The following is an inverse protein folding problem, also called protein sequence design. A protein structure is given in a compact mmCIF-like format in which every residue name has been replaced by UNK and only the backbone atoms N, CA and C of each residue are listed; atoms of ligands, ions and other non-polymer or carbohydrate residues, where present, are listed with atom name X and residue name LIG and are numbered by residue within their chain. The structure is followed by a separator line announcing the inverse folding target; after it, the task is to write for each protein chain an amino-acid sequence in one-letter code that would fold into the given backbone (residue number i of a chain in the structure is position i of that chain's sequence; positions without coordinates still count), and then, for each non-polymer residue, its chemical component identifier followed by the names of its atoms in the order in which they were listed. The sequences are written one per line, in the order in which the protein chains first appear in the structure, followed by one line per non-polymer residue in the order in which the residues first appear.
data_IF_695366104905
#
_entry.id   IF_695366104905
#
_cell.length_a   1.000
_cell.length_b   1.000
_cell.length_c   1.000
_cell.angle_alpha   90.00
_cell.angle_beta   90.00
_cell.angle_gamma   90.00
#
_symmetry.space_group_name_H-M   'P 1'
#
loop_
_entity.id
_entity.type
_entity.pdbx_description
1 polymer ?
#
# COMPACT_ATOMS: atom_id res chain seq x y z
N UNK A 1 -4.91 23.75 1.04
CA UNK A 1 -5.73 23.07 -0.56
C UNK A 1 -4.53 21.45 0.30
N UNK A 2 -5.12 20.56 -0.22
CA UNK A 2 -4.49 19.08 0.05
C UNK A 2 -3.82 18.93 -1.44
N UNK A 3 -2.15 18.75 -0.95
CA UNK A 3 -1.48 18.88 -2.25
C UNK A 3 -1.58 16.91 -2.71
N UNK A 4 -1.95 17.10 -3.76
CA UNK A 4 -1.35 15.65 -4.01
C UNK A 4 -0.49 15.47 -4.94
N UNK A 5 -0.10 14.63 -4.77
CA UNK A 5 1.51 14.41 -5.26
C UNK A 5 0.85 13.09 -6.16
N UNK A 6 1.09 13.67 -8.06
CA UNK A 6 1.21 12.62 -8.85
C UNK A 6 2.00 13.42 -10.22
N UNK A 7 2.64 12.28 -11.06
CA UNK A 7 2.91 12.16 -11.97
C UNK A 7 1.58 12.67 -13.00
N UNK A 8 2.40 13.61 -14.52
CA UNK A 8 1.40 14.12 -14.82
C UNK A 8 1.09 12.47 -15.94
N UNK A 9 -0.23 12.61 -16.43
CA UNK A 9 -0.96 11.05 -16.99
C UNK A 9 0.07 11.10 -18.20
N UNK A 10 0.20 9.97 -18.40
CA UNK A 10 0.86 9.81 -20.46
C UNK A 10 -0.56 10.08 -20.84
N UNK A 11 -0.93 10.22 -22.26
CA UNK A 11 -2.17 10.35 -22.79
C UNK A 11 -2.58 9.44 -23.26
N UNK A 12 -2.18 7.72 -23.03
CA UNK A 12 -2.37 6.42 -23.63
C UNK A 12 -3.54 6.20 -22.87
N UNK A 13 -4.68 6.64 -22.31
CA UNK A 13 -5.92 6.15 -21.94
C UNK A 13 -6.71 6.83 -22.73
N UNK A 14 -7.92 5.47 -22.93
CA UNK A 14 -8.91 6.40 -23.74
C UNK A 14 -9.61 7.54 -23.25
N UNK A 15 -10.22 8.43 -23.98
CA UNK A 15 -10.66 9.98 -23.48
C UNK A 15 -12.29 9.10 -23.09
N UNK A 16 -12.96 8.09 -23.36
CA UNK A 16 -14.18 7.67 -23.32
C UNK A 16 -13.84 6.19 -23.04
N UNK A 17 -14.38 5.91 -21.91
CA UNK A 17 -14.56 4.31 -21.35
C UNK A 17 -15.06 3.60 -21.77
N UNK A 18 -15.17 2.57 -22.76
CA UNK A 18 -15.47 1.61 -23.46
C UNK A 18 -15.94 -0.20 -22.21
N UNK A 19 -16.60 -0.44 -22.64
CA UNK A 19 -16.90 -2.39 -22.03
C UNK A 19 -15.52 -3.28 -21.88
N UNK A 20 -14.59 -2.78 -22.83
CA UNK A 20 -12.70 -3.23 -22.31
C UNK A 20 -12.71 -2.88 -21.38
N UNK A 21 -11.75 -3.87 -20.73
CA UNK A 21 -10.83 -3.46 -19.73
C UNK A 21 -9.39 -2.46 -20.36
N UNK A 22 -8.75 -1.59 -19.97
CA UNK A 22 -7.78 -1.25 -20.20
C UNK A 22 -6.74 -1.04 -19.47
N UNK A 23 -5.58 -0.76 -19.74
CA UNK A 23 -4.11 -1.24 -18.80
C UNK A 23 -4.33 -0.53 -18.02
N UNK A 24 -4.87 0.77 -17.30
CA UNK A 24 -4.86 0.62 -15.87
C UNK A 24 -6.84 0.25 -15.17
N UNK A 25 -7.65 -0.39 -15.88
CA UNK A 25 -8.08 -1.38 -14.88
C UNK A 25 -7.46 -2.50 -14.60
N UNK A 26 -6.53 -3.46 -15.91
CA UNK A 26 -5.71 -4.45 -15.71
C UNK A 26 -4.94 -4.45 -14.22
N UNK A 27 -3.87 -3.62 -13.80
CA UNK A 27 -3.34 -3.06 -13.36
C UNK A 27 -3.53 -2.37 -12.02
N UNK A 28 -4.89 -2.22 -11.93
CA UNK A 28 -5.31 -2.16 -10.88
C UNK A 28 -6.08 -2.89 -10.26
N UNK A 29 -6.71 -4.22 -11.11
CA UNK A 29 -6.89 -5.54 -10.74
C UNK A 29 -5.71 -6.26 -9.89
N UNK A 30 -4.61 -6.11 -10.83
CA UNK A 30 -3.20 -6.53 -10.04
C UNK A 30 -2.48 -6.29 -9.16
N UNK A 31 -3.05 -4.45 -8.66
CA UNK A 31 -2.51 -4.02 -7.71
C UNK A 31 -3.36 -4.56 -5.96
N UNK A 32 -4.51 -4.85 -6.80
CA UNK A 32 -5.87 -5.35 -5.40
C UNK A 32 -5.32 -6.77 -4.96
N UNK A 33 -5.07 -7.27 -6.36
CA UNK A 33 -5.00 -9.38 -6.23
C UNK A 33 -3.46 -9.51 -5.38
N UNK A 34 -2.46 -8.23 -5.37
CA UNK A 34 -0.73 -8.33 -4.62
C UNK A 34 -1.07 -7.66 -3.13
N UNK A 35 -2.01 -7.01 -3.27
CA UNK A 35 -2.46 -6.43 -1.68
C UNK A 35 -3.52 -7.67 -1.15
N UNK A 36 -4.01 -8.62 -1.31
CA UNK A 36 -4.79 -9.61 -1.23
C UNK A 36 -3.82 -10.88 -0.67
N UNK A 37 -3.16 -10.96 -1.66
CA UNK A 37 -1.88 -12.29 -1.49
C UNK A 37 -0.67 -11.75 0.13
N UNK A 38 -0.28 -10.15 -0.06
CA UNK A 38 0.32 -9.83 1.27
C UNK A 38 0.04 -9.81 2.27
N UNK A 39 -1.52 -9.58 2.54
CA UNK A 39 -2.43 -9.66 3.57
C UNK A 39 -2.49 -10.88 4.21
N UNK A 40 -3.04 -12.10 3.13
CA UNK A 40 -2.94 -13.36 4.01
C UNK A 40 -1.64 -14.42 3.99
N UNK A 41 -0.87 -13.85 3.17
CA UNK A 41 0.42 -14.32 3.57
C UNK A 41 1.27 -14.18 4.77
N UNK A 42 0.76 -12.49 5.29
CA UNK A 42 1.07 -11.78 6.98
C UNK A 42 0.08 -12.75 7.62
N UNK A 43 -1.18 -12.80 7.61
CA UNK A 43 -2.02 -13.75 8.39
C UNK A 43 -1.56 -14.94 8.60
N UNK A 44 -1.02 -15.35 7.98
CA UNK A 44 -1.07 -17.07 8.17
C UNK A 44 0.67 -17.32 8.65
N UNK A 45 1.56 -16.88 8.08
CA UNK A 45 3.00 -16.89 8.88
C UNK A 45 2.79 -16.46 10.12
N UNK A 46 1.85 -15.91 10.84
CA UNK A 46 1.51 -15.99 12.39
C UNK A 46 1.44 -17.22 12.96
N UNK A 47 0.54 -18.41 12.36
CA UNK A 47 0.52 -19.21 12.92
C UNK A 47 1.11 -20.78 12.50
N UNK A 48 2.17 -20.41 11.22
CA UNK A 48 2.84 -21.53 10.80
C UNK A 48 3.99 -22.45 11.63
N UNK A 49 3.93 -23.37 12.28
CA UNK A 49 4.89 -24.30 13.24
C UNK A 49 5.86 -24.84 12.47
N UNK A 50 5.85 -25.33 11.01
CA UNK A 50 6.12 -26.17 10.17
C UNK A 50 7.97 -25.00 9.60
N UNK A 51 9.37 -25.05 10.49
CA UNK A 51 10.31 -24.04 10.00
C UNK A 51 10.48 -23.76 8.55
N UNK A 52 10.74 -25.33 7.93
CA UNK A 52 10.79 -25.08 6.45
C UNK A 52 9.72 -24.57 5.34
N UNK A 53 8.51 -24.61 5.67
CA UNK A 53 7.05 -24.05 5.33
C UNK A 53 6.80 -22.80 5.36
N UNK A 54 7.66 -22.16 6.85
CA UNK A 54 7.59 -20.48 7.05
C UNK A 54 8.45 -20.10 6.87
N UNK A 55 9.54 -20.64 6.20
CA UNK A 55 10.74 -20.17 5.32
C UNK A 55 10.59 -19.34 3.77
N UNK A 56 9.08 -20.86 3.39
CA UNK A 56 9.24 -20.69 1.78
C UNK A 56 7.96 -19.61 2.09
N UNK A 57 6.66 -19.64 2.49
CA UNK A 57 5.84 -18.72 2.68
C UNK A 57 6.34 -16.76 3.04
N UNK A 58 7.47 -17.00 4.08
CA UNK A 58 8.15 -15.61 3.91
C UNK A 58 8.74 -15.33 2.86
N UNK A 59 9.74 -16.08 1.83
CA UNK A 59 10.04 -15.79 0.77
C UNK A 59 9.18 -15.41 -0.31
N UNK A 60 8.07 -16.46 -0.66
CA UNK A 60 7.17 -15.68 -0.95
C UNK A 60 6.50 -14.39 -0.89
N UNK A 61 6.21 -14.62 0.46
CA UNK A 61 5.60 -12.83 0.87
C UNK A 61 6.46 -11.70 0.83
N UNK A 62 8.12 -11.92 0.88
CA UNK A 62 8.98 -11.27 -0.01
C UNK A 62 8.65 -10.60 -0.89
N UNK A 63 8.81 -11.66 -2.05
CA UNK A 63 8.49 -11.34 -3.44
C UNK A 63 7.17 -10.48 -3.72
N UNK A 64 6.28 -10.72 -3.01
CA UNK A 64 4.99 -10.73 -3.16
C UNK A 64 4.65 -9.23 -2.74
N UNK A 65 5.57 -8.58 -1.80
CA UNK A 65 5.93 -7.10 -1.27
C UNK A 65 6.73 -6.68 -2.69
N UNK A 66 8.17 -7.11 -3.35
CA UNK A 66 8.30 -6.69 -4.15
C UNK A 66 7.80 -6.22 -5.41
N UNK A 67 6.94 -7.14 -5.62
CA UNK A 67 5.34 -7.07 -7.05
C UNK A 67 4.58 -6.06 -6.85
N UNK A 68 4.35 -5.63 -5.63
CA UNK A 68 3.67 -4.66 -5.15
C UNK A 68 4.00 -3.23 -5.36
N UNK A 69 5.68 -3.44 -4.82
CA UNK A 69 6.27 -2.18 -4.94
C UNK A 69 6.13 -1.73 -6.35
N UNK A 70 6.59 -2.66 -7.08
CA UNK A 70 6.83 -2.23 -8.60
C UNK A 70 5.54 -1.83 -9.38
N UNK A 71 4.32 -2.58 -9.02
CA UNK A 71 3.45 -2.06 -9.70
C UNK A 71 2.72 -0.64 -9.34
N UNK A 72 2.96 -1.06 -7.72
CA UNK A 72 2.39 0.54 -7.53
C UNK A 72 3.74 1.67 -7.81
N UNK A 73 5.12 1.74 -8.13
CA UNK A 73 5.77 2.76 -8.80
C UNK A 73 5.37 2.81 -10.44
N UNK A 74 4.97 2.18 -10.96
CA UNK A 74 4.29 1.91 -12.60
C UNK A 74 3.46 2.75 -12.46
N UNK A 75 2.37 2.48 -11.39
CA UNK A 75 1.28 3.34 -12.19
C UNK A 75 1.46 4.52 -11.21
N UNK A 76 2.12 5.42 -10.33
CA UNK A 76 3.00 6.34 -10.15
C UNK A 76 3.28 7.16 -10.93
N UNK A 77 4.43 6.59 -11.86
CA UNK A 77 5.04 7.36 -12.87
C UNK A 77 4.06 7.29 -14.26
N UNK A 78 3.19 6.60 -14.24
CA UNK A 78 2.31 6.79 -15.12
C UNK A 78 0.92 7.77 -14.79
N UNK A 79 1.29 8.10 -13.95
CA UNK A 79 0.23 9.24 -13.37
C UNK A 79 -1.17 8.38 -12.81
N UNK A 80 -1.19 7.11 -13.17
CA UNK A 80 -2.55 6.48 -12.76
C UNK A 80 -3.03 6.31 -11.18
N UNK A 81 -1.64 6.49 -10.19
CA UNK A 81 -1.88 6.57 -8.62
C UNK A 81 -1.46 8.04 -7.90
N UNK A 82 -2.26 8.71 -7.78
CA UNK A 82 -2.38 9.65 -6.61
C UNK A 82 -2.59 9.46 -4.94
N UNK A 83 -1.53 10.17 -4.50
CA UNK A 83 -0.93 10.31 -3.44
C UNK A 83 -1.46 11.52 -2.49
N UNK A 84 -2.38 11.66 -1.44
CA UNK A 84 -2.47 12.97 -0.74
C UNK A 84 -1.47 13.01 0.04
N UNK A 85 -0.70 14.46 0.33
CA UNK A 85 -0.12 14.70 0.97
C UNK A 85 -0.84 14.84 2.50
N UNK A 86 -0.67 14.17 3.85
CA UNK A 86 -0.68 14.48 4.60
C UNK A 86 -0.70 16.52 5.22
N UNK A 87 -2.24 16.86 5.63
CA UNK A 87 -1.54 18.09 6.20
C UNK A 87 -0.64 17.92 7.11
N UNK A 88 0.19 19.23 7.29
CA UNK A 88 1.13 19.09 8.06
C UNK A 88 0.36 19.63 10.13
N UNK A 89 -0.45 20.73 9.79
CA UNK A 89 -1.34 20.68 11.04
C UNK A 89 -2.04 19.04 11.03
N UNK A 90 -3.07 18.09 10.66
CA UNK A 90 -3.02 17.26 10.96
C UNK A 90 -2.25 16.27 11.18
N UNK A 91 -0.92 16.08 10.59
CA UNK A 91 0.25 15.68 11.39
C UNK A 91 0.39 16.31 12.45
N UNK A 92 0.65 17.67 13.26
CA UNK A 92 0.76 17.68 14.56
C UNK A 92 0.19 17.92 15.37
N UNK A 93 -1.45 17.45 15.19
CA UNK A 93 -2.57 16.98 16.02
C UNK A 93 -2.18 15.94 16.38
N UNK A 94 -2.23 14.69 15.18
CA UNK A 94 -1.97 13.44 15.66
C UNK A 94 -1.07 13.23 16.56
N UNK A 95 0.46 13.81 16.56
CA UNK A 95 1.67 13.73 17.09
C UNK A 95 1.41 14.21 18.71
N UNK A 96 0.61 15.29 18.77
CA UNK A 96 0.81 16.07 19.76
C UNK A 96 -0.65 14.42 20.78
N UNK A 97 -1.74 14.26 19.80
CA UNK A 97 -2.73 13.27 20.58
C UNK A 97 -1.70 12.38 21.26
N UNK A 98 -1.13 11.49 20.32
CA UNK A 98 -0.58 10.06 20.97
C UNK A 98 0.66 10.50 21.61
N UNK A 99 1.69 11.84 21.84
CA UNK A 99 2.05 12.67 23.28
C UNK A 99 1.53 12.49 24.46
N UNK A 100 0.52 13.12 24.37
CA UNK A 100 -0.55 12.90 25.57
C UNK A 100 -0.80 11.45 25.98
N UNK A 101 -1.10 10.40 25.55
CA UNK A 101 -1.33 9.08 25.46
C UNK A 101 0.18 8.45 26.49
N UNK A 102 1.38 9.25 26.46
CA UNK A 102 2.08 8.68 27.12
C UNK A 102 1.70 8.75 28.22
N UNK A 103 0.98 9.68 29.13
CA UNK A 103 0.46 10.20 30.17
C UNK A 103 -0.41 8.61 31.02
N UNK A 104 -0.83 8.01 29.83
CA UNK A 104 -1.37 6.92 30.54
C UNK A 104 -0.89 5.46 30.67
N UNK A 105 0.41 5.75 30.17
CA UNK A 105 1.22 4.67 30.50
C UNK A 105 1.72 4.25 31.86
N UNK A 106 1.35 2.85 32.28
CA UNK A 106 1.72 2.28 33.35
C UNK A 106 3.15 2.56 33.92
N UNK A 107 2.79 3.08 35.41
CA UNK A 107 4.32 3.47 36.09
C UNK A 107 4.67 2.00 36.86
N UNK A 108 6.09 1.40 36.29
CA UNK A 108 6.43 0.47 37.10
C UNK A 108 7.54 0.73 38.56
N UNK A 109 7.08 0.74 39.62
CA UNK A 109 8.09 0.92 40.57
C UNK A 109 9.15 0.12 40.52
#
# INVERSE_FOLDING_TARGET
MTVELAMPQSGQLPQVKGPEMNDRDFINEILTHEKYLSASYNTGLLEMQNPKLHATVQSILSDTHNSQYQIFDQMFQKGWYKMKVADQQEIQQVKTQFTSYQTQFPTFQ
#
